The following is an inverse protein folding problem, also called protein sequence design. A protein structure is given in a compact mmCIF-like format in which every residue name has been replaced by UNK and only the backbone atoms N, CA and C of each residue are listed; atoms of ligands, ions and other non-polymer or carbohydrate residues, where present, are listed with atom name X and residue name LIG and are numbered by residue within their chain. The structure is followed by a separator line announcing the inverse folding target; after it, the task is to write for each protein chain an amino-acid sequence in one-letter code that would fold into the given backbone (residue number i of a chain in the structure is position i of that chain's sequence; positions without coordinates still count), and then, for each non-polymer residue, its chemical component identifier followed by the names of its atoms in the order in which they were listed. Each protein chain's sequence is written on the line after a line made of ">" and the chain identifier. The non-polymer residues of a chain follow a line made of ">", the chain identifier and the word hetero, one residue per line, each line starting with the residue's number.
data_IF_808727146547
#
_entry.id   IF_808727146547
#
_cell.length_a   1.000
_cell.length_b   1.000
_cell.length_c   1.000
_cell.angle_alpha   90.00
_cell.angle_beta   90.00
_cell.angle_gamma   90.00
#
_symmetry.space_group_name_H-M   'P 1'
#
loop_
_entity.id
_entity.type
_entity.pdbx_description
1 polymer ?
#
# COMPACT_ATOMS: atom_id res chain seq x y z
N UNK A 1 71.71 53.10 -10.39
CA UNK A 1 70.97 51.80 -10.28
C UNK A 1 69.66 52.63 -9.43
N UNK A 2 68.86 52.73 -10.27
CA UNK A 2 67.41 53.10 -9.15
C UNK A 2 66.10 52.24 -9.63
N UNK A 3 65.84 51.13 -9.08
CA UNK A 3 65.37 50.53 -9.01
C UNK A 3 63.09 50.84 -9.15
N UNK A 4 63.00 50.75 -10.19
CA UNK A 4 61.14 51.11 -10.17
C UNK A 4 60.46 49.88 -10.19
N UNK A 5 60.34 49.62 -9.14
CA UNK A 5 59.30 48.14 -8.76
C UNK A 5 57.87 49.07 -9.07
N UNK A 6 57.45 48.74 -10.46
CA UNK A 6 55.62 48.85 -10.90
C UNK A 6 54.89 48.31 -9.91
N UNK A 7 54.51 49.14 -8.71
CA UNK A 7 53.33 48.34 -7.71
C UNK A 7 52.10 48.14 -9.20
N UNK A 8 51.97 47.01 -9.70
CA UNK A 8 51.27 46.40 -9.92
C UNK A 8 49.90 46.49 -8.88
N UNK A 9 48.94 47.17 -9.38
CA UNK A 9 47.61 47.71 -8.97
C UNK A 9 46.97 46.42 -8.97
N UNK A 10 46.30 45.43 -8.04
CA UNK A 10 45.67 44.64 -8.11
C UNK A 10 44.24 45.08 -8.51
N UNK A 11 44.24 45.02 -9.67
CA UNK A 11 42.32 45.41 -10.41
C UNK A 11 41.33 44.22 -9.87
N UNK A 12 41.12 44.20 -8.49
CA UNK A 12 39.80 43.67 -8.10
C UNK A 12 38.48 43.89 -8.74
N UNK A 13 38.43 42.56 -9.64
CA UNK A 13 37.55 42.95 -10.57
C UNK A 13 36.13 42.37 -9.07
N UNK A 14 35.04 42.70 -8.37
CA UNK A 14 34.05 42.84 -7.25
C UNK A 14 33.40 42.13 -8.22
N UNK A 15 32.70 40.84 -8.90
CA UNK A 15 31.07 40.34 -9.23
C UNK A 15 30.10 40.28 -7.97
N UNK A 16 29.21 41.27 -8.32
CA UNK A 16 28.39 41.48 -7.28
C UNK A 16 27.09 40.08 -8.00
N UNK A 17 26.89 39.05 -7.45
CA UNK A 17 26.08 38.39 -7.47
C UNK A 17 25.07 37.59 -6.54
N UNK A 18 23.84 37.41 -6.19
CA UNK A 18 22.72 36.68 -5.28
C UNK A 18 23.04 35.76 -5.27
N UNK A 19 22.90 34.96 -4.08
CA UNK A 19 22.62 33.60 -4.31
C UNK A 19 21.52 33.10 -3.53
N UNK A 20 20.08 32.67 -4.39
CA UNK A 20 18.89 32.58 -3.46
C UNK A 20 19.21 30.80 -3.00
N UNK A 21 18.77 30.92 -2.02
CA UNK A 21 18.47 29.32 -1.41
C UNK A 21 17.02 28.83 -0.93
N UNK A 22 16.25 28.43 -1.41
CA UNK A 22 14.61 27.23 -1.17
C UNK A 22 14.86 26.35 -0.91
N UNK A 23 13.65 25.69 -0.19
CA UNK A 23 14.07 24.72 0.61
C UNK A 23 12.08 24.65 0.97
N UNK A 24 11.48 23.61 0.96
CA UNK A 24 10.64 22.81 1.69
C UNK A 24 10.53 23.04 2.96
N UNK A 25 11.43 22.49 3.49
CA UNK A 25 12.16 22.71 5.12
C UNK A 25 12.61 23.93 5.14
N UNK A 26 13.09 23.86 7.32
CA UNK A 26 13.84 24.93 7.51
C UNK A 26 15.14 24.70 7.38
N UNK A 27 16.00 25.68 6.56
CA UNK A 27 17.89 25.20 6.74
C UNK A 27 18.31 26.20 7.13
N UNK A 28 19.34 25.97 7.70
CA UNK A 28 20.53 27.22 8.05
C UNK A 28 21.89 27.51 7.22
N UNK A 29 22.05 28.16 7.16
CA UNK A 29 23.18 28.72 5.97
C UNK A 29 24.43 29.91 6.72
N UNK A 30 25.70 29.03 6.75
CA UNK A 30 26.60 29.53 7.75
C UNK A 30 27.86 29.96 6.55
N UNK A 31 27.96 31.04 6.46
CA UNK A 31 29.39 31.50 5.73
C UNK A 31 30.77 31.32 6.15
N UNK A 32 31.64 30.83 5.47
CA UNK A 32 32.80 30.84 6.18
C UNK A 32 33.69 32.03 5.28
N UNK A 33 34.07 32.85 5.31
CA UNK A 33 34.61 33.90 4.34
C UNK A 33 33.87 34.89 3.97
N UNK A 34 34.41 36.23 3.60
CA UNK A 34 33.50 37.32 3.20
C UNK A 34 32.55 37.64 2.01
N UNK A 35 32.63 36.76 1.50
CA UNK A 35 31.97 36.38 0.06
C UNK A 35 30.55 36.04 -0.31
N UNK A 36 29.77 35.47 0.83
CA UNK A 36 28.73 34.54 0.57
C UNK A 36 27.36 35.08 1.38
N UNK A 37 27.57 35.83 2.26
CA UNK A 37 26.92 36.66 2.78
C UNK A 37 27.09 38.15 3.32
N UNK A 38 26.51 39.11 3.33
CA UNK A 38 26.86 40.16 4.21
C UNK A 38 27.24 40.37 5.22
N UNK A 39 26.65 39.10 6.01
CA UNK A 39 26.31 38.72 7.41
C UNK A 39 26.69 37.35 7.65
N UNK A 40 27.81 37.57 9.06
CA UNK A 40 28.60 35.82 9.35
C UNK A 40 28.19 35.65 10.58
N UNK A 41 26.78 36.30 10.62
CA UNK A 41 25.85 35.07 11.35
C UNK A 41 25.63 34.08 10.70
N UNK A 42 24.87 32.90 11.60
CA UNK A 42 23.97 32.09 10.70
C UNK A 42 22.96 32.32 10.50
N UNK A 43 22.17 32.43 9.40
CA UNK A 43 21.23 32.52 8.86
C UNK A 43 19.78 31.69 8.95
N UNK A 44 19.17 31.66 9.69
CA UNK A 44 18.16 30.74 9.25
C UNK A 44 16.91 30.95 8.55
N UNK A 45 16.65 29.66 8.02
CA UNK A 45 15.38 30.08 7.03
C UNK A 45 14.46 30.15 7.51
N UNK A 46 13.13 30.96 7.26
CA UNK A 46 11.94 30.94 7.55
C UNK A 46 11.08 30.17 6.52
N UNK A 47 9.81 29.56 6.97
CA UNK A 47 8.72 29.42 6.40
C UNK A 47 8.24 30.18 5.65
N UNK A 48 7.58 30.59 4.62
CA UNK A 48 6.80 31.40 3.95
C UNK A 48 5.79 30.37 3.36
N UNK A 49 4.12 31.26 3.70
CA UNK A 49 3.24 30.79 3.19
C UNK A 49 2.77 30.79 1.92
N UNK A 50 2.16 30.07 1.31
CA UNK A 50 1.35 30.35 -0.14
C UNK A 50 0.68 32.10 -0.02
N UNK A 51 -0.18 32.18 1.11
CA UNK A 51 -0.95 33.18 1.26
C UNK A 51 -0.56 34.52 1.35
N UNK A 52 0.99 33.90 2.08
CA UNK A 52 1.84 35.40 2.40
C UNK A 52 2.51 35.68 1.28
N UNK A 53 2.54 35.94 0.09
CA UNK A 53 3.47 36.03 -1.01
C UNK A 53 2.87 36.97 -1.60
N UNK A 54 3.69 37.84 -1.96
CA UNK A 54 3.63 39.30 -2.59
C UNK A 54 4.13 39.34 -3.64
N UNK A 55 3.38 39.47 -4.90
CA UNK A 55 3.59 39.85 -6.31
C UNK A 55 4.35 41.01 -6.50
N UNK A 56 3.89 41.88 -5.93
CA UNK A 56 4.34 43.64 -6.55
C UNK A 56 5.67 43.69 -6.74
N UNK A 57 6.23 42.61 -6.47
CA UNK A 57 8.33 43.04 -6.92
C UNK A 57 8.32 41.77 -7.56
N UNK A 58 9.55 42.32 -8.90
CA UNK A 58 10.50 41.04 -8.92
C UNK A 58 10.94 39.91 -8.42
N UNK A 59 11.37 40.30 -6.66
CA UNK A 59 11.59 39.22 -6.32
C UNK A 59 11.01 38.33 -5.43
N UNK A 60 9.67 39.28 -4.98
CA UNK A 60 8.69 38.50 -4.23
C UNK A 60 7.84 37.66 -5.20
N UNK A 61 7.89 37.59 -6.82
CA UNK A 61 7.65 37.17 -7.81
C UNK A 61 8.38 35.60 -7.91
N UNK A 62 9.75 35.85 -7.97
CA UNK A 62 10.19 34.68 -8.29
C UNK A 62 10.04 33.68 -6.96
N UNK A 63 10.29 34.24 -5.54
CA UNK A 63 9.66 33.63 -4.03
C UNK A 63 8.88 33.08 -4.18
N UNK A 64 7.72 33.60 -5.38
CA UNK A 64 5.78 33.23 -5.19
C UNK A 64 6.15 31.92 -5.81
N UNK A 65 6.94 31.78 -7.00
CA UNK A 65 7.46 30.64 -7.81
C UNK A 65 7.71 29.36 -7.29
N UNK A 66 8.81 29.58 -6.12
CA UNK A 66 9.58 28.71 -5.29
C UNK A 66 8.93 28.33 -4.46
N UNK A 67 7.82 28.68 -3.62
CA UNK A 67 6.70 28.33 -3.05
C UNK A 67 5.98 27.58 -3.49
N UNK A 68 5.25 28.20 -4.23
CA UNK A 68 4.28 27.52 -5.70
C UNK A 68 4.74 25.92 -5.81
N UNK A 69 6.18 25.81 -6.45
CA UNK A 69 6.63 24.64 -7.13
C UNK A 69 6.86 24.23 -6.03
N UNK A 70 7.01 24.01 -4.47
CA UNK A 70 7.06 23.33 -3.19
C UNK A 70 6.13 22.56 -2.88
N UNK A 71 4.86 23.65 -3.09
CA UNK A 71 3.58 23.34 -2.63
C UNK A 71 2.92 22.52 -3.67
N UNK A 72 3.07 22.50 -4.83
CA UNK A 72 3.03 21.55 -5.93
C UNK A 72 3.52 20.10 -5.87
N UNK A 73 4.68 20.19 -5.50
CA UNK A 73 5.42 19.11 -4.95
C UNK A 73 4.74 18.10 -4.12
N UNK A 74 4.95 18.78 -2.51
CA UNK A 74 4.02 18.32 -1.46
C UNK A 74 2.24 17.74 -2.10
N UNK A 75 1.93 18.50 -3.00
CA UNK A 75 0.68 17.56 -3.52
C UNK A 75 0.68 16.95 -4.57
N UNK A 76 1.43 16.23 -5.63
CA UNK A 76 2.13 15.35 -6.05
C UNK A 76 2.53 14.15 -5.19
N UNK A 77 3.54 14.66 -4.57
CA UNK A 77 3.95 13.46 -3.66
C UNK A 77 2.72 12.58 -2.70
N UNK A 78 1.51 13.76 -2.16
CA UNK A 78 0.38 12.85 -1.83
C UNK A 78 -0.65 12.35 -2.48
N UNK A 79 -0.54 12.96 -3.93
CA UNK A 79 -0.95 12.01 -5.02
C UNK A 79 -0.53 10.78 -5.00
N UNK A 80 0.63 10.80 -4.95
CA UNK A 80 2.06 9.53 -5.25
C UNK A 80 1.65 8.59 -4.66
N UNK A 81 0.71 8.78 -3.55
CA UNK A 81 0.98 7.82 -1.91
C UNK A 81 -0.38 7.06 -1.96
N UNK A 82 -1.93 8.06 -2.29
CA UNK A 82 -2.74 7.72 -2.88
C UNK A 82 -2.76 6.82 -4.05
N UNK A 83 -2.50 7.00 -5.11
CA UNK A 83 -1.87 6.10 -5.95
C UNK A 83 -1.51 4.58 -5.63
N UNK A 84 -0.41 4.98 -5.08
CA UNK A 84 0.27 3.83 -4.55
C UNK A 84 -0.90 2.81 -3.67
N UNK A 85 -1.47 3.75 -1.88
CA UNK A 85 -2.62 3.18 -1.69
C UNK A 85 -4.07 2.38 -2.96
N UNK A 86 -4.14 2.95 -3.75
CA UNK A 86 -5.21 2.44 -4.64
C UNK A 86 -4.84 1.22 -4.80
N UNK A 87 -3.20 1.16 -5.50
CA UNK A 87 -2.95 0.01 -6.01
C UNK A 87 -2.81 -1.34 -4.94
N UNK A 88 -2.72 -1.03 -4.05
CA UNK A 88 -2.59 -1.98 -2.56
C UNK A 88 -4.24 -2.44 -2.12
N UNK A 89 -5.09 -1.19 -2.41
CA UNK A 89 -6.27 -1.88 -2.26
C UNK A 89 -7.27 -2.60 -3.47
N UNK A 90 -6.92 -2.46 -4.87
CA UNK A 90 -6.70 -3.41 -5.87
C UNK A 90 -6.27 -4.50 -5.86
N UNK A 91 -4.73 -4.74 -5.51
CA UNK A 91 -4.47 -6.10 -5.30
C UNK A 91 -5.10 -6.87 -4.19
N UNK A 92 -5.11 -6.36 -2.59
CA UNK A 92 -6.10 -6.88 -1.96
C UNK A 92 -6.91 -7.47 -2.10
N UNK A 93 -8.22 -6.56 -2.71
CA UNK A 93 -9.53 -7.10 -3.51
C UNK A 93 -9.19 -8.14 -4.12
N UNK A 94 -8.66 -7.93 -5.75
CA UNK A 94 -8.16 -9.33 -5.92
C UNK A 94 -7.94 -10.78 -5.15
N UNK A 95 -7.13 -10.03 -4.81
CA UNK A 95 -6.44 -11.22 -3.66
C UNK A 95 -7.80 -12.13 -2.77
N UNK A 96 -8.26 -11.28 -2.51
CA UNK A 96 -9.26 -11.58 -1.13
C UNK A 96 -10.76 -11.78 -1.94
N UNK A 97 -10.97 -11.96 -3.18
CA UNK A 97 -11.94 -12.40 -4.41
C UNK A 97 -11.50 -13.59 -4.85
N UNK A 98 -10.00 -14.12 -4.73
CA UNK A 98 -9.38 -15.45 -5.19
C UNK A 98 -9.46 -16.48 -3.94
N UNK A 99 -9.80 -15.81 -2.80
CA UNK A 99 -9.59 -16.93 -1.78
C UNK A 99 -11.03 -16.87 -1.22
N UNK A 100 -12.06 -16.25 -1.25
CA UNK A 100 -13.52 -15.78 -1.42
C UNK A 100 -13.95 -17.26 -2.28
N UNK A 101 -13.36 -17.33 -3.60
CA UNK A 101 -13.80 -18.03 -4.39
C UNK A 101 -13.42 -19.68 -4.18
N UNK A 102 -12.10 -19.79 -3.47
CA UNK A 102 -11.63 -21.18 -3.27
C UNK A 102 -12.10 -21.44 -2.13
N UNK A 103 -12.55 -20.61 -1.17
CA UNK A 103 -12.95 -21.16 0.59
C UNK A 103 -14.62 -21.65 -0.11
N UNK A 104 -14.98 -20.73 -1.05
CA UNK A 104 -16.69 -21.55 -1.43
C UNK A 104 -16.79 -22.54 -1.89
N UNK A 105 -15.35 -22.82 -3.10
CA UNK A 105 -15.32 -24.07 -3.84
C UNK A 105 -15.07 -25.50 -2.75
N UNK A 106 -14.16 -25.14 -1.62
CA UNK A 106 -14.06 -25.83 -0.98
C UNK A 106 -15.11 -26.65 -0.06
N UNK A 107 -16.07 -25.28 0.35
CA UNK A 107 -17.08 -25.26 1.28
C UNK A 107 -18.39 -26.37 0.49
N UNK A 108 -18.50 -25.87 -0.84
CA UNK A 108 -19.35 -27.17 -1.63
C UNK A 108 -18.82 -28.12 -2.02
N UNK A 109 -17.64 -28.80 -1.71
CA UNK A 109 -16.90 -29.54 -1.41
C UNK A 109 -16.90 -30.53 -0.18
N UNK A 110 -17.03 -29.64 0.71
CA UNK A 110 -17.09 -30.32 1.99
C UNK A 110 -18.90 -30.99 1.92
N UNK A 111 -19.70 -30.14 2.13
CA UNK A 111 -21.36 -29.86 1.89
C UNK A 111 -21.57 -31.11 0.91
N UNK A 112 -21.29 -31.02 -0.35
CA UNK A 112 -21.90 -32.41 -1.30
C UNK A 112 -20.92 -33.56 -0.65
N UNK A 113 -19.96 -33.70 -0.36
CA UNK A 113 -19.58 -35.07 0.75
C UNK A 113 -20.18 -35.29 1.50
N UNK A 114 -20.12 -34.49 2.63
CA UNK A 114 -21.12 -35.11 3.70
C UNK A 114 -22.87 -35.27 3.54
N UNK A 115 -22.99 -34.39 2.52
CA UNK A 115 -24.15 -34.78 1.60
C UNK A 115 -24.40 -36.55 1.14
N UNK A 116 -23.46 -36.65 0.46
CA UNK A 116 -23.57 -37.64 -0.23
C UNK A 116 -23.35 -39.25 0.73
N UNK A 117 -22.26 -39.06 1.85
CA UNK A 117 -22.23 -39.88 2.88
C UNK A 117 -23.44 -39.90 3.69
N UNK A 118 -24.39 -38.79 3.75
CA UNK A 118 -25.28 -39.10 4.97
C UNK A 118 -26.51 -39.45 4.22
N UNK A 119 -26.71 -39.48 2.35
CA UNK A 119 -27.46 -39.90 1.84
C UNK A 119 -26.96 -41.77 1.78
N UNK A 120 -25.77 -41.95 1.10
CA UNK A 120 -25.32 -43.73 1.69
C UNK A 120 -25.61 -43.93 2.40
N UNK A 121 -25.62 -43.58 3.99
CA UNK A 121 -25.94 -44.07 4.91
C UNK A 121 -27.54 -44.56 5.55
N UNK A 122 -28.39 -43.42 4.77
CA UNK A 122 -29.80 -43.59 4.89
C UNK A 122 -30.27 -44.73 3.90
N UNK A 123 -29.52 -44.97 2.97
CA UNK A 123 -29.77 -45.70 2.01
C UNK A 123 -29.56 -46.99 2.43
N UNK A 124 -28.21 -47.38 3.34
CA UNK A 124 -27.71 -48.67 3.72
C UNK A 124 -28.71 -48.96 4.87
N UNK A 125 -29.56 -47.94 5.78
CA UNK A 125 -29.64 -48.22 6.32
C UNK A 125 -31.38 -48.96 6.26
N UNK A 126 -31.67 -48.55 5.24
CA UNK A 126 -33.45 -48.76 4.61
C UNK A 126 -33.17 -50.12 3.90
N UNK A 127 -31.79 -50.23 3.33
CA UNK A 127 -31.98 -51.71 2.30
C UNK A 127 -31.83 -52.93 3.77
N UNK A 128 -31.10 -52.24 4.71
CA UNK A 128 -31.08 -53.13 6.10
C UNK A 128 -32.10 -53.74 6.35
N UNK A 129 -32.98 -52.37 6.89
CA UNK A 129 -34.36 -52.88 7.53
C UNK A 129 -34.94 -53.55 6.28
N UNK A 130 -35.10 -53.08 5.28
CA UNK A 130 -36.03 -54.35 4.43
C UNK A 130 -35.21 -55.57 4.03
N UNK A 131 -34.00 -55.81 4.21
CA UNK A 131 -33.58 -57.11 4.55
C UNK A 131 -33.41 -57.60 5.56
N UNK A 132 -33.81 -57.16 6.61
CA UNK A 132 -33.84 -57.47 7.80
C UNK A 132 -35.48 -58.29 8.14
N UNK A 133 -36.48 -57.25 7.27
CA UNK A 133 -37.57 -58.03 7.16
C UNK A 133 -38.24 -59.21 6.60
N UNK A 134 -37.58 -59.18 5.42
CA UNK A 134 -37.85 -60.24 4.70
C UNK A 134 -36.33 -61.11 4.95
N UNK A 135 -35.61 -61.31 5.56
CA UNK A 135 -34.69 -62.40 6.17
C UNK A 135 -35.68 -63.19 7.75
N UNK A 136 -36.44 -61.98 8.24
CA UNK A 136 -37.11 -62.47 9.50
C UNK A 136 -38.76 -62.87 9.08
N UNK A 137 -39.02 -63.20 7.50
CA UNK A 137 -40.42 -63.27 7.35
C UNK A 137 -39.50 -64.80 6.48
N UNK A 138 -38.18 -65.18 6.04
CA UNK A 138 -37.84 -66.48 5.34
C UNK A 138 -37.26 -66.86 6.46
N UNK A 139 -36.81 -66.88 7.63
CA UNK A 139 -36.32 -67.19 9.03
C UNK A 139 -37.98 -67.73 9.76
N UNK A 140 -39.01 -67.20 9.55
CA UNK A 140 -40.47 -67.71 10.50
C UNK A 140 -40.99 -68.70 9.78
N UNK A 141 -41.00 -68.81 8.43
CA UNK A 141 -41.42 -70.12 7.46
C UNK A 141 -40.53 -71.15 7.53
N UNK A 142 -38.87 -70.96 7.60
CA UNK A 142 -38.13 -72.52 8.06
C UNK A 142 -38.79 -73.36 8.81
N UNK A 143 -39.26 -73.19 9.82
CA UNK A 143 -39.88 -74.35 11.29
C UNK A 143 -40.83 -74.56 10.86
N UNK A 144 -42.10 -74.27 10.39
CA UNK A 144 -43.26 -74.57 9.59
C UNK A 144 -42.90 -75.84 8.76
N UNK A 145 -42.07 -75.19 7.74
CA UNK A 145 -41.26 -76.10 6.87
C UNK A 145 -40.62 -78.05 7.62
N UNK A 146 -39.77 -77.26 8.68
CA UNK A 146 -39.52 -78.24 9.14
C UNK A 146 -40.12 -79.64 9.95
N UNK A 147 -41.10 -78.35 10.80
CA UNK A 147 -42.46 -79.24 11.06
C UNK A 147 -43.23 -80.60 10.10
N UNK A 148 -43.46 -79.94 9.16
CA UNK A 148 -43.57 -80.73 8.03
C UNK A 148 -43.11 -82.07 7.44
N UNK A 149 -42.01 -82.02 8.37
CA UNK A 149 -40.78 -83.25 7.36
C UNK A 149 -40.74 -83.97 9.01
N UNK A 150 -41.51 -83.83 9.98
CA UNK A 150 -40.91 -84.94 11.33
C UNK A 150 -42.76 -85.42 11.71
N UNK A 151 -43.36 -84.31 11.10
CA UNK A 151 -45.29 -84.78 11.56
C UNK A 151 -45.61 -85.71 10.55
#
# INVERSE_FOLDING_TARGET
>A
GADNAGAGEAVSATFAGTVRLSSDATFSATASGTTLAADTNTNTSALINVDTVDLSTIDGSQDALAIIDSALAQIDNSRADLGALQNRFGHTINNLANIQENVSASRSRIQDTDFAVETAQMTKNQILQQAGTSILAQANQLPQAALSLIG
#
